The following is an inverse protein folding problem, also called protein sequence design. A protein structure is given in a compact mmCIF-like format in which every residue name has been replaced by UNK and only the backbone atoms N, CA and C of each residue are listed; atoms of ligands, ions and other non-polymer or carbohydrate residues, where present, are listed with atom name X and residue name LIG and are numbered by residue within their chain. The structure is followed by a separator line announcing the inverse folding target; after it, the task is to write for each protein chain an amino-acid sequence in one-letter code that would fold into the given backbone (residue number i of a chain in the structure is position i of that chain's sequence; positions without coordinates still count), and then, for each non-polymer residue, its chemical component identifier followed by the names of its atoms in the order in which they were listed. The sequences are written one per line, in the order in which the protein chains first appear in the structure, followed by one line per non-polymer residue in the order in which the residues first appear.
data_IF_913049324185
#
_entry.id   IF_913049324185
#
_cell.length_a   1.000
_cell.length_b   1.000
_cell.length_c   1.000
_cell.angle_alpha   90.00
_cell.angle_beta   90.00
_cell.angle_gamma   90.00
#
_symmetry.space_group_name_H-M   'P 1'
#
loop_
_entity.id
_entity.type
_entity.pdbx_description
1 polymer ?
#
# COMPACT_ATOMS: atom_id res chain seq x y z
N UNK A 1 1.25 -27.38 1.95
CA UNK A 1 1.55 -25.92 2.13
C UNK A 1 2.59 -25.37 2.00
N UNK A 2 2.89 -24.28 0.49
CA UNK A 2 4.33 -23.57 1.13
C UNK A 2 4.49 -22.41 2.41
N UNK A 3 5.21 -22.20 2.84
CA UNK A 3 5.53 -21.48 4.11
C UNK A 3 5.67 -19.97 3.52
N UNK A 4 5.69 -19.24 4.14
CA UNK A 4 5.55 -17.21 3.79
C UNK A 4 7.17 -16.99 4.04
N UNK A 5 7.76 -16.46 2.94
CA UNK A 5 9.14 -15.93 3.46
C UNK A 5 9.43 -14.70 4.79
N UNK A 6 10.50 -15.16 4.36
CA UNK A 6 10.77 -14.62 6.22
C UNK A 6 11.84 -13.44 5.44
N UNK A 7 11.43 -12.03 5.80
CA UNK A 7 11.77 -10.40 5.35
C UNK A 7 13.56 -11.06 5.07
N UNK A 8 13.61 -10.54 3.89
CA UNK A 8 14.99 -9.70 3.59
C UNK A 8 15.38 -8.41 3.54
N UNK A 9 15.98 -7.67 4.00
CA UNK A 9 16.84 -6.73 3.88
C UNK A 9 16.52 -5.83 5.24
N UNK A 10 17.05 -6.12 6.36
CA UNK A 10 17.36 -4.76 7.77
C UNK A 10 16.39 -5.36 8.82
N UNK A 11 15.41 -6.03 8.20
CA UNK A 11 14.00 -5.87 9.37
C UNK A 11 13.85 -7.55 10.42
N UNK A 12 13.14 -7.34 11.31
CA UNK A 12 12.55 -8.38 11.92
C UNK A 12 10.92 -8.52 11.32
N UNK A 13 10.47 -9.55 11.34
CA UNK A 13 9.45 -10.15 11.65
C UNK A 13 8.47 -10.32 13.10
N UNK A 14 7.92 -9.42 13.01
CA UNK A 14 6.76 -9.74 14.60
C UNK A 14 5.89 -10.11 14.28
N UNK A 15 4.95 -10.25 13.71
CA UNK A 15 3.76 -10.43 13.38
C UNK A 15 2.89 -10.21 11.65
N UNK A 16 2.48 -11.11 11.43
CA UNK A 16 1.82 -11.74 10.12
C UNK A 16 0.14 -11.74 10.15
N UNK A 17 -0.55 -10.96 9.34
CA UNK A 17 -2.04 -11.65 9.34
C UNK A 17 -2.39 -11.67 7.58
N UNK A 18 -2.56 -13.20 7.30
CA UNK A 18 -3.19 -13.18 5.82
C UNK A 18 -4.30 -13.00 6.07
N UNK A 19 -4.72 -12.13 4.92
CA UNK A 19 -5.40 -11.78 4.31
C UNK A 19 -6.40 -12.33 3.75
N UNK A 20 -5.64 -12.70 2.40
CA UNK A 20 -6.02 -13.30 1.35
C UNK A 20 -4.68 -14.51 0.79
N UNK A 21 -4.98 -15.34 0.67
CA UNK A 21 -4.61 -16.62 -0.19
C UNK A 21 -4.74 -17.57 -0.97
N UNK A 22 -3.97 -17.73 -2.27
CA UNK A 22 -4.60 -19.04 -3.44
C UNK A 22 -3.12 -19.57 -3.33
N UNK A 23 -3.15 -20.59 -4.77
CA UNK A 23 -1.97 -21.23 -5.37
C UNK A 23 -0.84 -20.39 -5.69
N UNK A 24 -0.99 -18.86 -6.36
CA UNK A 24 -0.85 -17.95 -7.04
C UNK A 24 -0.75 -16.62 -6.42
N UNK A 25 -1.13 -16.55 -5.21
CA UNK A 25 -1.17 -15.22 -4.92
C UNK A 25 -1.06 -15.14 -3.54
N UNK A 26 -0.56 -13.73 -2.57
CA UNK A 26 -0.83 -13.65 -1.44
C UNK A 26 -0.91 -12.45 -0.89
N UNK A 27 -1.72 -12.36 -0.20
CA UNK A 27 -2.11 -10.95 0.28
C UNK A 27 -1.89 -10.63 2.26
N UNK A 28 -1.56 -9.93 2.49
CA UNK A 28 -1.35 -9.80 4.20
C UNK A 28 -0.57 -8.28 4.41
N UNK A 29 -1.02 -8.22 5.73
CA UNK A 29 -0.68 -7.01 7.08
C UNK A 29 0.70 -7.43 7.67
N UNK A 30 1.78 -7.19 7.94
CA UNK A 30 2.97 -7.03 8.29
C UNK A 30 3.51 -6.43 9.30
N UNK A 31 3.87 -6.85 10.29
CA UNK A 31 4.26 -6.06 11.52
C UNK A 31 5.96 -6.21 11.61
N UNK A 32 6.99 -5.18 11.48
CA UNK A 32 8.17 -5.55 11.63
C UNK A 32 8.69 -4.39 12.58
N UNK A 33 9.96 -4.70 12.91
CA UNK A 33 10.80 -3.79 13.12
C UNK A 33 11.74 -3.31 12.43
N UNK A 34 12.17 -2.45 12.15
CA UNK A 34 13.18 -1.81 11.17
C UNK A 34 14.41 -1.64 12.00
N UNK A 35 15.59 -2.50 11.55
CA UNK A 35 16.58 -2.78 12.86
C UNK A 35 17.27 -1.73 12.96
N UNK A 36 17.86 -0.95 11.68
CA UNK A 36 18.50 0.28 11.79
C UNK A 36 17.73 1.42 12.49
N UNK A 37 16.43 1.61 13.08
CA UNK A 37 16.39 3.02 13.47
C UNK A 37 15.33 2.33 14.70
N UNK A 38 15.38 1.07 14.73
CA UNK A 38 14.01 0.74 16.18
C UNK A 38 13.25 0.68 15.87
N UNK A 39 12.39 1.49 14.68
CA UNK A 39 11.03 2.01 14.37
C UNK A 39 9.87 0.49 14.40
N UNK A 40 9.11 0.42 14.83
CA UNK A 40 8.10 -0.60 14.50
C UNK A 40 7.57 -0.04 13.56
N UNK A 41 6.90 -0.78 12.00
CA UNK A 41 5.97 -0.54 11.32
C UNK A 41 5.14 -1.41 10.71
N UNK A 42 3.98 -0.97 10.05
CA UNK A 42 3.33 -2.24 9.19
C UNK A 42 3.22 -1.89 7.57
N UNK A 43 3.78 -3.26 7.23
CA UNK A 43 3.73 -2.94 5.74
C UNK A 43 2.43 -3.78 5.19
N UNK A 44 1.60 -3.47 4.21
CA UNK A 44 0.51 -4.27 3.23
C UNK A 44 1.23 -5.06 2.30
N UNK A 45 0.96 -5.73 2.04
CA UNK A 45 2.20 -7.15 1.05
C UNK A 45 1.20 -7.49 0.07
N UNK A 46 1.64 -7.46 -1.13
CA UNK A 46 1.12 -8.36 -2.18
C UNK A 46 2.31 -9.19 -2.66
N UNK A 47 2.07 -10.76 -3.14
CA UNK A 47 3.18 -11.58 -3.25
C UNK A 47 2.50 -12.59 -4.14
N UNK A 48 3.46 -12.84 -5.65
CA UNK A 48 2.58 -13.41 -6.22
C UNK A 48 3.70 -14.89 -6.62
N UNK A 49 3.32 -16.13 -6.45
CA UNK A 49 4.24 -17.43 -6.88
C UNK A 49 4.73 -17.12 -8.36
N UNK A 50 6.06 -17.36 -7.75
CA UNK A 50 7.16 -17.11 -9.49
C UNK A 50 7.32 -18.96 -9.32
N UNK A 51 6.56 -19.27 -10.34
CA UNK A 51 6.58 -20.93 -10.62
C UNK A 51 8.57 -20.77 -10.78
N UNK A 52 8.98 -19.95 -11.72
CA UNK A 52 10.04 -20.35 -12.23
C UNK A 52 11.25 -20.16 -11.36
N UNK A 53 11.51 -19.48 -10.26
CA UNK A 53 12.15 -19.16 -9.27
C UNK A 53 11.47 -20.17 -7.74
N UNK A 54 10.34 -20.74 -8.02
CA UNK A 54 10.35 -21.41 -7.35
C UNK A 54 10.24 -20.67 -5.85
N UNK A 55 9.90 -19.31 -5.49
CA UNK A 55 10.01 -18.23 -4.86
C UNK A 55 8.15 -17.58 -4.98
N UNK A 56 7.69 -17.22 -3.61
CA UNK A 56 7.38 -15.85 -3.64
C UNK A 56 7.84 -14.18 -3.84
N UNK A 57 6.90 -13.86 -5.19
CA UNK A 57 7.89 -12.52 -5.77
C UNK A 57 7.08 -11.57 -5.14
N UNK A 58 7.81 -10.67 -4.32
CA UNK A 58 6.80 -9.23 -3.67
C UNK A 58 6.56 -8.57 -5.15
N UNK A 59 5.40 -8.31 -5.34
CA UNK A 59 4.65 -7.62 -6.95
C UNK A 59 4.98 -6.06 -6.12
N UNK A 60 3.99 -5.77 -5.29
CA UNK A 60 3.43 -5.00 -4.01
C UNK A 60 3.41 -4.79 -2.66
N UNK A 61 4.38 -3.73 -2.31
CA UNK A 61 4.52 -3.40 -0.81
C UNK A 61 4.12 -1.74 -0.64
N UNK A 62 2.85 -1.61 0.33
CA UNK A 62 2.39 -0.32 0.83
C UNK A 62 3.15 -0.27 2.22
N UNK A 63 3.75 0.93 2.49
CA UNK A 63 4.43 0.85 4.35
C UNK A 63 3.56 2.04 4.55
N UNK A 64 3.08 1.60 5.83
CA UNK A 64 2.59 2.47 6.27
C UNK A 64 3.41 2.93 7.93
N UNK A 65 3.52 4.30 7.72
CA UNK A 65 3.85 4.87 9.00
C UNK A 65 3.14 4.67 10.07
N UNK A 66 2.97 4.60 11.22
CA UNK A 66 2.07 4.25 12.32
C UNK A 66 1.23 5.61 12.54
N UNK A 67 1.66 6.76 12.54
CA UNK A 67 1.51 8.21 12.90
C UNK A 67 0.58 8.65 11.78
N UNK A 68 0.71 7.90 10.40
CA UNK A 68 -0.36 8.54 9.72
C UNK A 68 -1.10 7.34 9.11
N UNK A 69 -1.53 6.37 9.88
CA UNK A 69 -2.14 5.26 9.19
C UNK A 69 -3.80 5.98 9.31
N UNK A 70 -4.44 6.59 10.25
CA UNK A 70 -5.70 7.01 10.75
C UNK A 70 -6.00 8.26 9.77
N UNK A 71 -4.77 8.43 9.36
CA UNK A 71 -5.17 10.00 7.76
C UNK A 71 -5.27 9.16 6.53
N UNK A 72 -4.38 7.98 6.24
CA UNK A 72 -4.41 7.28 5.25
C UNK A 72 -5.33 7.06 4.52
N UNK A 73 -6.13 6.21 5.97
CA UNK A 73 -7.94 5.47 6.16
C UNK A 73 -8.55 6.61 5.81
N UNK A 74 -8.71 7.93 6.08
CA UNK A 74 -9.55 9.17 5.99
C UNK A 74 -9.80 9.26 4.68
N UNK A 75 -8.09 9.64 4.30
CA UNK A 75 -8.44 9.72 2.86
C UNK A 75 -8.99 9.22 1.74
N UNK A 76 -8.46 7.71 1.72
CA UNK A 76 -9.44 6.59 1.13
C UNK A 76 -10.70 6.68 1.29
N UNK A 77 -11.04 6.74 2.45
CA UNK A 77 -12.82 7.06 2.72
C UNK A 77 -13.33 8.24 1.98
N UNK A 78 -12.81 9.18 2.06
CA UNK A 78 -12.64 10.83 1.34
C UNK A 78 -12.85 10.36 -0.24
N UNK A 79 -12.29 9.58 -0.70
CA UNK A 79 -12.05 9.59 -2.05
C UNK A 79 -12.95 8.50 -2.83
N UNK A 80 -13.13 7.62 -1.77
CA UNK A 80 -14.04 6.35 -1.81
C UNK A 80 -15.89 7.31 -1.89
N UNK A 81 -15.80 8.43 -1.37
CA UNK A 81 -17.70 9.54 -1.44
C UNK A 81 -17.61 10.17 -2.15
N UNK A 82 -16.24 10.20 -3.24
CA UNK A 82 -16.30 11.98 -4.15
C UNK A 82 -15.94 13.06 -3.58
N UNK A 83 -15.18 13.00 -2.26
CA UNK A 83 -14.77 13.96 -1.11
C UNK A 83 -13.49 14.57 -1.71
N UNK A 84 -12.84 14.49 -2.83
CA UNK A 84 -11.36 15.24 -3.06
C UNK A 84 -11.34 16.05 -4.09
N UNK A 85 -10.69 16.48 -4.24
CA UNK A 85 -10.04 17.84 -4.68
C UNK A 85 -9.83 17.49 -6.63
N UNK A 86 -9.90 18.62 -7.25
CA UNK A 86 -9.68 18.47 -8.41
C UNK A 86 -7.93 17.70 -8.57
N UNK A 87 -7.40 17.35 -9.14
CA UNK A 87 -5.62 16.87 -9.11
C UNK A 87 -5.32 18.12 -9.74
N UNK A 88 -4.06 18.83 -9.33
CA UNK A 88 -3.21 19.88 -9.78
C UNK A 88 -2.39 19.20 -10.40
N UNK A 89 -2.36 18.19 -10.89
CA UNK A 89 -1.50 16.97 -12.01
C UNK A 89 -2.68 16.21 -13.11
N UNK A 90 -1.72 16.28 -14.45
CA UNK A 90 -2.42 15.24 -14.96
C UNK A 90 -1.88 13.32 -15.05
N UNK A 91 -1.93 12.52 -15.95
CA UNK A 91 -2.39 11.19 -15.28
C UNK A 91 -1.01 10.84 -14.69
N UNK A 92 -1.30 10.14 -13.16
CA UNK A 92 0.19 9.63 -12.71
C UNK A 92 1.27 8.61 -13.10
N UNK A 93 0.69 8.27 -14.35
CA UNK A 93 1.63 7.41 -16.01
C UNK A 93 1.10 7.53 -17.03
N UNK A 94 1.18 7.29 -18.15
CA UNK A 94 0.38 7.25 -19.50
C UNK A 94 -0.59 5.99 -19.52
N UNK A 95 -0.89 5.26 -18.64
CA UNK A 95 -2.31 4.38 -18.44
C UNK A 95 -3.81 4.46 -17.65
N UNK A 96 -3.05 5.94 -17.13
CA UNK A 96 -4.07 6.33 -15.67
C UNK A 96 -4.71 7.77 -15.49
N UNK A 97 -5.47 8.30 -15.78
CA UNK A 97 -5.83 9.36 -15.20
C UNK A 97 -6.66 9.73 -13.95
N UNK A 98 -6.22 10.64 -13.30
CA UNK A 98 -6.77 10.90 -11.83
C UNK A 98 -7.70 11.41 -12.13
N UNK A 99 -8.68 11.64 -11.02
CA UNK A 99 -9.77 12.13 -10.91
C UNK A 99 -10.19 12.78 -10.04
N UNK A 100 -10.07 13.10 -8.95
CA UNK A 100 -9.93 13.39 -7.92
C UNK A 100 -8.64 13.39 -6.79
N UNK A 101 -8.18 13.67 -6.14
CA UNK A 101 -7.36 13.11 -5.31
C UNK A 101 -7.87 14.07 -3.53
N UNK A 102 -6.83 13.29 -2.49
CA UNK A 102 -7.14 14.03 -1.20
C UNK A 102 -5.35 13.66 -0.63
N UNK A 103 -4.81 14.59 -0.13
CA UNK A 103 -3.68 14.79 0.21
C UNK A 103 -3.92 14.00 1.32
N UNK A 104 -2.81 12.92 1.85
CA UNK A 104 -2.51 12.68 3.11
C UNK A 104 -1.07 13.03 3.93
N UNK A 105 -0.43 13.63 3.34
CA UNK A 105 1.03 14.35 4.13
C UNK A 105 1.97 14.33 2.80
N UNK A 106 3.11 15.42 3.28
CA UNK A 106 4.01 15.57 2.29
C UNK A 106 5.55 16.13 3.44
N UNK A 107 6.34 15.12 3.84
CA UNK A 107 7.52 15.47 4.52
C UNK A 107 8.46 14.62 3.91
N UNK A 108 9.61 15.21 4.09
CA UNK A 108 11.30 15.25 3.66
C UNK A 108 11.45 13.45 2.98
N UNK A 109 10.71 12.93 3.40
CA UNK A 109 10.53 11.59 2.99
C UNK A 109 9.93 11.17 2.16
N UNK A 110 8.63 11.33 2.17
CA UNK A 110 7.13 10.70 0.96
C UNK A 110 6.27 11.97 0.88
N UNK A 111 5.87 12.53 -0.36
CA UNK A 111 4.82 13.03 -0.50
C UNK A 111 3.45 11.60 -0.76
N UNK A 112 2.12 12.09 0.04
CA UNK A 112 1.23 10.71 -0.21
C UNK A 112 -0.28 11.00 -0.31
N UNK A 113 -0.79 10.08 -1.19
CA UNK A 113 -2.58 10.77 -1.48
C UNK A 113 -3.55 9.66 -1.65
N UNK A 114 -4.11 9.90 -1.44
CA UNK A 114 -5.26 8.83 -1.46
C UNK A 114 -6.09 9.72 -3.05
N UNK A 115 -6.17 8.70 -4.22
CA UNK A 115 -7.14 9.43 -5.57
C UNK A 115 -7.80 8.28 -6.02
N UNK A 116 -8.69 8.96 -6.28
CA UNK A 116 -9.48 8.44 -7.28
C UNK A 116 -9.35 8.46 -9.08
N UNK A 117 -8.84 7.04 -9.34
CA UNK A 117 -8.27 6.79 -10.65
C UNK A 117 -9.09 5.93 -11.59
N UNK A 118 -8.77 6.11 -13.23
CA UNK A 118 -9.77 5.70 -14.20
C UNK A 118 -8.29 4.81 -15.08
N UNK A 119 -8.71 3.65 -15.19
CA UNK A 119 -7.58 2.21 -15.47
C UNK A 119 -7.83 2.69 -17.08
N UNK A 120 -6.96 3.40 -18.16
CA UNK A 120 -7.09 3.06 -19.41
C UNK A 120 -7.23 1.73 -19.81
N UNK A 121 -6.28 0.17 -18.98
CA UNK A 121 -6.53 -0.87 -18.83
C UNK A 121 -7.44 -1.21 -17.95
N UNK A 122 -8.81 -1.68 -18.38
CA UNK A 122 -9.63 -3.14 -16.90
C UNK A 122 -9.18 -3.56 -15.52
N UNK A 123 -8.13 -2.95 -15.39
CA UNK A 123 -8.27 -3.13 -14.05
C UNK A 123 -8.79 -2.60 -12.23
N UNK A 124 -10.10 -2.58 -12.73
CA UNK A 124 -10.98 -2.33 -11.30
C UNK A 124 -11.17 -2.10 -10.47
N UNK A 125 -9.86 -1.00 -10.14
CA UNK A 125 -10.28 -0.54 -8.81
C UNK A 125 -10.06 0.68 -8.98
N UNK A 126 -10.99 1.94 -8.99
CA UNK A 126 -11.00 3.23 -8.94
C UNK A 126 -9.76 3.82 -7.76
N UNK A 127 -9.94 3.27 -6.49
CA UNK A 127 -9.12 4.21 -5.34
C UNK A 127 -7.79 3.86 -5.18
N UNK A 128 -6.58 4.65 -5.30
CA UNK A 128 -5.21 4.32 -5.01
C UNK A 128 -5.04 5.27 -4.00
N UNK A 129 -3.57 4.56 -3.77
CA UNK A 129 -2.82 5.18 -2.39
C UNK A 129 -1.39 5.06 -3.34
N UNK A 130 -0.80 6.71 -3.32
CA UNK A 130 0.34 6.80 -4.46
C UNK A 130 1.67 6.72 -2.86
N UNK A 131 3.28 6.63 -3.09
CA UNK A 131 3.93 7.36 -2.36
C UNK A 131 4.60 8.06 -3.80
N UNK A 132 5.08 8.77 -3.73
CA UNK A 132 6.29 9.65 -4.02
C UNK A 132 7.66 10.33 -3.42
N UNK A 133 8.05 10.55 -4.57
CA UNK A 133 9.45 11.47 -3.93
C UNK A 133 9.20 12.65 -3.78
N UNK A 134 9.14 13.43 -2.50
CA UNK A 134 8.83 14.46 -2.17
C UNK A 134 9.61 16.03 -3.04
N UNK A 135 10.52 15.36 -3.42
CA UNK A 135 11.82 16.29 -4.29
C UNK A 135 11.82 16.71 -5.58
N UNK A 136 11.63 14.95 -6.58
CA UNK A 136 11.17 15.14 -7.85
C UNK A 136 9.73 14.40 -8.31
N UNK A 137 9.12 14.72 -7.59
CA UNK A 137 7.34 14.05 -7.60
C UNK A 137 7.84 12.69 -7.85
N UNK A 138 8.95 12.03 -8.53
CA UNK A 138 8.91 10.44 -8.92
C UNK A 138 7.86 9.35 -8.19
N UNK A 139 7.03 8.38 -8.59
CA UNK A 139 6.44 7.23 -7.83
C UNK A 139 7.06 6.37 -7.33
N UNK A 140 7.53 6.28 -6.33
CA UNK A 140 7.81 5.67 -5.31
C UNK A 140 7.09 4.07 -5.35
N UNK A 141 5.88 3.88 -5.02
CA UNK A 141 4.81 3.17 -4.64
C UNK A 141 3.54 3.47 -4.89
N UNK A 142 2.51 2.38 -5.32
CA UNK A 142 1.23 2.28 -5.62
C UNK A 142 0.67 1.16 -4.43
N UNK A 143 -0.55 1.86 -4.45
CA UNK A 143 -1.31 0.47 -3.75
C UNK A 143 -2.61 0.46 -4.28
N UNK A 144 -3.60 -0.25 -4.54
CA UNK A 144 -4.71 -0.83 -5.02
C UNK A 144 -5.56 -0.97 -3.98
N UNK A 145 -6.37 0.01 -3.98
CA UNK A 145 -7.60 -0.35 -2.53
C UNK A 145 -8.44 -1.25 -3.77
N UNK A 146 -8.98 -2.21 -2.99
CA UNK A 146 -9.62 -3.94 -3.35
C UNK A 146 -10.24 -4.11 -2.56
N UNK A 147 -11.27 -5.15 -2.96
CA UNK A 147 -12.13 -5.63 -1.97
C UNK A 147 -11.76 -6.19 -0.75
N UNK A 148 -10.16 -6.67 -0.94
CA UNK A 148 -9.75 -6.67 0.57
C UNK A 148 -9.16 -5.66 1.59
N UNK A 149 -9.17 -4.69 1.03
CA UNK A 149 -9.32 -3.45 1.82
C UNK A 149 -9.89 -3.33 2.97
N UNK A 150 -11.27 -3.65 3.43
CA UNK A 150 -11.41 -3.71 4.94
C UNK A 150 -11.15 -4.45 5.67
N UNK A 151 -10.48 -5.34 5.07
CA UNK A 151 -9.80 -6.94 5.96
C UNK A 151 -8.46 -6.57 6.89
N UNK A 152 -7.92 -5.87 5.17
CA UNK A 152 -6.10 -5.60 5.34
C UNK A 152 -6.51 -4.42 6.41
N UNK A 153 -6.97 -3.07 6.64
CA UNK A 153 -7.53 -2.19 7.17
C UNK A 153 -7.32 -2.45 9.00
N UNK A 154 -8.51 -3.31 8.63
CA UNK A 154 -8.63 -3.75 10.24
C UNK A 154 -7.61 -4.68 11.46
N UNK A 155 -7.05 -5.11 9.89
CA UNK A 155 -5.69 -6.26 10.43
C UNK A 155 -4.19 -5.08 11.09
N UNK A 156 -4.22 -4.12 10.27
CA UNK A 156 -3.13 -3.18 10.29
C UNK A 156 -3.40 -1.90 11.70
N UNK A 157 -4.79 -1.68 11.56
CA UNK A 157 -5.40 -1.08 12.88
C UNK A 157 -5.25 -1.77 13.89
N UNK A 158 -5.29 -2.96 14.24
CA UNK A 158 -5.58 -4.08 15.15
C UNK A 158 -3.61 -4.04 15.64
N UNK A 159 -2.43 -4.51 14.72
CA UNK A 159 -1.40 -4.82 14.84
C UNK A 159 -0.60 -3.22 15.49
N UNK A 160 -1.01 -2.16 14.74
CA UNK A 160 -0.49 -0.57 15.36
C UNK A 160 -1.37 -0.29 16.96
N UNK A 161 -1.99 -1.27 17.77
CA UNK A 161 -2.41 -0.62 18.59
C UNK A 161 -1.62 -2.05 19.74
N UNK A 162 -0.45 -2.37 19.18
CA UNK A 162 -0.14 -3.17 20.16
C UNK A 162 1.24 -2.86 20.44
#
# INVERSE_FOLDING_TARGET
MKQKPVSKDGREILDVKTIDKSDNWWMGVVRDLYLETGEIRVRLEREAWDSNQGAWRNVHVWRVRPEFWNAEVDAVSRVQKGLGESPPWTPVDETIDVLEYVKVRKDEHRWVAAVEAKSHNWWNSKTRLYHWDPDDGTRKQSWTVGKNWYKAKRAASVMLSK
#
